data_IF_698828013514
#
_entry.id   IF_698828013514
#
_cell.length_a   1.000
_cell.length_b   1.000
_cell.length_c   1.000
_cell.angle_alpha   90.00
_cell.angle_beta   90.00
_cell.angle_gamma   90.00
#
_symmetry.space_group_name_H-M   'P 1'
#
loop_
_entity.id
_entity.type
_entity.pdbx_description
1 polymer ?
#
# COMPACT_ATOMS: atom_id res chain seq x y z
N UNK A 1 10.14 -15.97 7.32
CA UNK A 1 10.83 -15.77 6.07
C UNK A 1 9.68 -14.49 5.32
N UNK A 2 10.73 -13.80 4.73
CA UNK A 2 10.34 -12.83 4.02
C UNK A 2 9.84 -13.56 2.59
N UNK A 3 7.91 -12.59 1.99
CA UNK A 3 7.49 -13.51 1.19
C UNK A 3 7.74 -12.31 -0.19
N UNK A 4 8.56 -11.17 -0.50
CA UNK A 4 8.62 -10.01 -1.11
C UNK A 4 7.37 -9.65 -1.33
N UNK A 5 6.84 -9.47 -0.43
CA UNK A 5 5.44 -8.05 -0.57
C UNK A 5 6.60 -6.88 -0.86
N UNK A 6 5.74 -6.21 -1.40
CA UNK A 6 5.60 -4.82 -1.97
C UNK A 6 4.70 -3.86 -2.29
N UNK A 7 4.42 -2.38 -2.08
CA UNK A 7 3.47 -2.06 -2.20
C UNK A 7 4.43 -1.06 -3.43
N UNK A 8 3.28 -0.91 -4.47
CA UNK A 8 3.70 0.80 -5.26
C UNK A 8 2.84 1.62 -5.72
N UNK A 9 2.87 2.37 -5.02
CA UNK A 9 2.06 3.99 -5.69
C UNK A 9 2.58 5.14 -6.66
N UNK A 10 1.42 4.49 -7.20
CA UNK A 10 1.70 4.87 -8.90
C UNK A 10 1.12 6.15 -9.28
N UNK A 11 1.41 7.41 -9.18
CA UNK A 11 0.27 8.44 -9.73
C UNK A 11 0.19 8.88 -10.41
N UNK A 12 -1.29 8.65 -10.74
CA UNK A 12 -1.69 9.02 -12.01
C UNK A 12 -1.94 10.39 -12.77
N UNK A 13 -2.01 11.67 -11.29
CA UNK A 13 -1.88 12.96 -12.09
C UNK A 13 -3.27 13.48 -10.74
N UNK A 14 -3.92 15.01 -11.21
CA UNK A 14 -4.46 15.55 -10.61
C UNK A 14 -4.79 15.43 -9.20
N UNK A 15 -3.80 15.25 -8.31
CA UNK A 15 -3.79 14.77 -7.36
C UNK A 15 -4.59 13.18 -6.74
N UNK A 16 -4.76 12.38 -7.92
CA UNK A 16 -4.60 11.32 -7.74
C UNK A 16 -3.28 10.09 -8.17
N UNK A 17 -3.66 8.74 -7.21
CA UNK A 17 -3.45 7.91 -7.83
C UNK A 17 -3.39 6.10 -7.56
N UNK A 18 -2.69 5.16 -7.64
CA UNK A 18 -3.43 3.91 -7.82
C UNK A 18 -2.64 3.14 -7.36
N UNK A 19 -2.71 2.52 -6.03
CA UNK A 19 -1.88 1.32 -5.70
C UNK A 19 -2.14 -0.35 -5.65
N UNK A 20 -0.84 -0.32 -5.99
CA UNK A 20 -0.39 -1.96 -6.15
C UNK A 20 0.14 -2.43 -5.01
N UNK A 21 -0.80 -3.83 -4.77
CA UNK A 21 0.23 -4.57 -3.30
C UNK A 21 0.05 -6.17 -3.74
N UNK A 22 1.81 -6.86 -4.02
CA UNK A 22 1.83 -8.13 -4.45
C UNK A 22 2.85 -8.55 -3.89
N UNK A 23 3.27 -9.77 -4.01
CA UNK A 23 4.06 -10.20 -3.30
C UNK A 23 4.70 -11.65 -4.64
N UNK A 24 6.05 -12.20 -3.79
CA UNK A 24 6.49 -13.69 -5.20
C UNK A 24 5.17 -14.40 -5.93
N UNK A 25 4.31 -15.07 -5.43
CA UNK A 25 3.44 -15.64 -5.80
C UNK A 25 1.83 -15.34 -5.82
N UNK A 26 1.53 -14.18 -5.63
CA UNK A 26 0.07 -13.23 -5.77
C UNK A 26 0.53 -11.93 -6.37
N UNK A 27 -0.12 -11.99 -7.62
CA UNK A 27 -0.19 -11.24 -8.74
C UNK A 27 -0.82 -9.76 -8.05
N UNK A 28 -0.97 -8.53 -8.63
CA UNK A 28 -1.97 -7.30 -8.08
C UNK A 28 -3.11 -8.00 -8.14
N UNK A 29 -3.67 -7.89 -7.00
CA UNK A 29 -5.08 -8.17 -6.90
C UNK A 29 -6.27 -6.40 -6.44
N UNK A 30 -7.27 -6.52 -6.84
CA UNK A 30 -8.46 -5.26 -6.52
C UNK A 30 -8.46 -5.41 -5.04
N UNK A 31 -9.04 -4.84 -4.48
CA UNK A 31 -9.56 -4.59 -3.27
C UNK A 31 -9.09 -3.40 -2.40
N UNK A 32 -9.15 -3.53 -0.96
CA UNK A 32 -8.92 -2.63 0.20
C UNK A 32 -7.27 -2.87 1.25
N UNK A 33 -6.59 -1.74 1.46
CA UNK A 33 -5.86 -1.54 2.09
C UNK A 33 -5.59 -0.59 2.94
N UNK A 34 -5.28 -0.75 4.00
CA UNK A 34 -4.44 -1.57 4.93
C UNK A 34 -5.79 -2.93 5.93
N UNK A 35 -6.17 -2.25 5.99
CA UNK A 35 -7.91 -2.52 6.63
C UNK A 35 -8.58 -3.14 5.55
N UNK A 36 -9.18 -4.50 5.77
CA UNK A 36 -10.14 -4.96 5.19
C UNK A 36 -11.14 -4.77 5.16
N UNK A 37 -11.93 -4.13 4.19
CA UNK A 37 -13.74 -3.60 3.54
C UNK A 37 -13.49 -2.44 4.40
N UNK A 38 -12.93 -1.18 5.06
CA UNK A 38 -12.48 -0.16 5.44
C UNK A 38 -11.50 0.55 4.82
N UNK A 39 -10.44 -0.33 4.43
CA UNK A 39 -9.37 0.77 4.50
C UNK A 39 -9.50 1.91 3.47
N UNK A 40 -8.56 2.91 3.63
CA UNK A 40 -8.48 4.06 3.07
C UNK A 40 -7.68 3.35 1.88
N UNK A 41 -7.27 3.19 1.33
CA UNK A 41 -6.68 2.93 0.30
C UNK A 41 -6.94 1.73 -0.79
N UNK A 42 -7.88 2.34 -2.08
CA UNK A 42 -8.22 1.09 -2.66
C UNK A 42 -6.84 0.45 -3.95
N UNK A 43 -7.42 -0.46 -3.65
CA UNK A 43 -6.14 -1.39 -4.72
C UNK A 43 -6.52 -1.32 -6.24
N UNK A 44 -5.90 -1.32 -7.06
CA UNK A 44 -5.98 -1.28 -8.72
C UNK A 44 -6.63 -0.31 -9.17
N UNK A 45 -7.51 0.33 -8.43
CA UNK A 45 -8.26 2.34 -8.37
C UNK A 45 -7.13 3.42 -8.45
N UNK A 46 -7.88 4.19 -9.26
CA UNK A 46 -7.61 5.27 -9.25
C UNK A 46 -8.35 6.43 -7.83
N UNK A 47 -7.41 6.36 -7.09
CA UNK A 47 -8.04 7.72 -6.00
C UNK A 47 -7.49 8.70 -5.37
N UNK A 48 -7.92 9.79 -4.66
CA UNK A 48 -7.22 10.58 -4.49
C UNK A 48 -6.69 10.13 -2.90
N UNK A 49 -6.92 9.22 -2.15
CA UNK A 49 -6.47 8.95 -0.89
C UNK A 49 -5.22 8.15 -1.18
N UNK A 50 -5.20 7.00 -2.85
CA UNK A 50 -3.63 6.57 -2.59
C UNK A 50 -2.57 7.85 -3.02
N UNK A 51 -3.02 9.06 -3.45
CA UNK A 51 -2.18 10.08 -3.86
C UNK A 51 -1.95 10.58 -2.13
N UNK A 52 -2.86 10.68 -1.58
CA UNK A 52 -2.38 10.95 -0.23
C UNK A 52 -1.74 10.45 1.04
N UNK A 53 -1.39 9.10 0.44
CA UNK A 53 -0.34 7.64 0.81
C UNK A 53 0.59 7.81 0.34
N UNK A 54 0.66 8.32 -0.74
CA UNK A 54 1.78 8.48 -1.27
C UNK A 54 2.53 9.44 -0.46
N UNK A 55 2.10 10.59 -0.95
CA UNK A 55 2.75 12.03 0.14
C UNK A 55 3.03 11.71 1.13
N UNK A 56 2.17 10.85 2.34
CA UNK A 56 2.56 10.53 3.48
C UNK A 56 3.82 10.15 3.55
N UNK A 57 4.42 9.21 2.93
CA UNK A 57 5.07 8.53 2.60
C UNK A 57 6.78 9.09 2.82
N UNK A 58 6.89 10.31 2.48
CA UNK A 58 7.83 11.40 2.68
C UNK A 58 7.90 11.86 4.31
N UNK A 59 6.80 11.93 5.15
CA UNK A 59 7.08 12.13 6.35
C UNK A 59 7.58 10.42 6.96
N UNK A 60 7.22 9.23 7.06
CA UNK A 60 7.58 8.00 7.01
C UNK A 60 8.49 7.47 7.01
N UNK A 61 8.98 8.26 5.70
CA UNK A 61 10.65 7.92 5.12
C UNK A 61 11.86 8.88 7.02
N UNK A 62 11.61 9.82 6.53
CA UNK A 62 12.71 10.42 8.12
C UNK A 62 12.02 10.31 8.81
N UNK A 63 10.94 9.90 9.43
CA UNK A 63 10.73 9.99 11.01
C UNK A 63 10.68 8.58 11.16
N UNK A 64 10.03 7.77 10.42
CA UNK A 64 10.09 5.87 10.99
C UNK A 64 11.19 5.25 10.61
N UNK A 65 10.97 5.20 8.92
CA UNK A 65 12.35 4.21 8.06
C UNK A 65 13.80 4.43 8.60
N UNK A 66 14.15 5.57 8.53
CA UNK A 66 15.62 6.15 8.78
C UNK A 66 15.61 6.46 10.05
N UNK A 67 14.72 5.48 11.03
CA UNK A 67 15.39 5.86 12.49
C UNK A 67 14.79 3.90 12.52
N UNK A 68 15.06 3.27 11.76
CA UNK A 68 14.62 1.54 12.56
C UNK A 68 13.32 1.75 12.99
N UNK A 69 12.39 2.70 12.76
CA UNK A 69 11.20 1.91 13.60
C UNK A 69 10.44 1.23 12.48
N UNK A 70 10.04 0.60 13.74
CA UNK A 70 8.49 -0.84 12.59
C UNK A 70 7.52 0.14 11.83
N UNK A 71 6.95 -0.50 10.56
CA UNK A 71 5.97 0.61 10.23
C UNK A 71 4.71 -0.63 10.55
N UNK A 72 3.97 0.27 10.89
CA UNK A 72 2.04 -0.51 11.58
C UNK A 72 1.63 -1.44 10.50
N UNK A 73 2.89 -2.55 9.70
CA UNK A 73 2.00 -2.92 8.78
C UNK A 73 2.82 -4.07 8.74
N UNK A 74 2.80 -5.45 8.43
CA UNK A 74 3.44 -6.36 8.75
C UNK A 74 4.71 -7.12 7.18
N UNK A 75 5.43 -7.33 7.68
CA UNK A 75 6.41 -7.80 6.57
C UNK A 75 6.16 -8.60 5.84
N UNK A 76 4.94 -9.42 6.12
CA UNK A 76 4.67 -10.56 4.79
C UNK A 76 2.94 -9.87 4.27
N UNK A 77 2.52 -10.34 3.05
CA UNK A 77 1.34 -9.64 2.08
C UNK A 77 0.61 -10.26 3.14
N UNK A 78 -0.89 -9.50 3.28
CA UNK A 78 -2.21 -10.41 3.65
C UNK A 78 -2.85 -10.20 2.81
N UNK A 79 -3.90 -11.16 2.57
CA UNK A 79 -4.91 -11.50 1.76
C UNK A 79 -5.90 -11.04 2.18
N UNK A 80 -6.51 -10.42 2.98
CA UNK A 80 -7.28 -9.63 3.96
C UNK A 80 -7.77 -8.87 3.30
N UNK A 81 -8.96 -8.17 2.59
CA UNK A 81 -9.70 -7.41 1.84
C UNK A 81 -9.02 -7.57 0.39
N UNK A 82 -8.78 -8.24 -0.02
CA UNK A 82 -8.46 -8.32 -1.46
C UNK A 82 -9.20 -9.04 -2.30
N UNK A 83 -9.40 -8.77 -3.51
CA UNK A 83 -10.63 -9.45 -4.00
C UNK A 83 -10.52 -10.41 -5.09
N UNK A 84 -10.57 -11.84 -5.43
CA UNK A 84 -9.37 -12.62 -6.42
C UNK A 84 -10.75 -13.21 -7.34
#
# INVERSE_FOLDING_TARGET
KFDGHANCYIESGFGKGILIDFNYDVEPLPGKFPLPGIGPFSLLQESEMNHWGKMMFRWIYWNILLKGKELPIPAQMSMAGKWQ
#
